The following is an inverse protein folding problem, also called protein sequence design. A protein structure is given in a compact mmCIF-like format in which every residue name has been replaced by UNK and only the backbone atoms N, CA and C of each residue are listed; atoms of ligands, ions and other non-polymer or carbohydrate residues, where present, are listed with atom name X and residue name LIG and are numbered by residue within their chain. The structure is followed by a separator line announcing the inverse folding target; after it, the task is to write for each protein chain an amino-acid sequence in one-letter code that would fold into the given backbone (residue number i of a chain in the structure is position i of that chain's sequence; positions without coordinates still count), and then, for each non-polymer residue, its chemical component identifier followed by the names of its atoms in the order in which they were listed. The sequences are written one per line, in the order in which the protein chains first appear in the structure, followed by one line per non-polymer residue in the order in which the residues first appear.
data_IF_737639342689
#
_entry.id   IF_737639342689
#
_cell.length_a   1.000
_cell.length_b   1.000
_cell.length_c   1.000
_cell.angle_alpha   90.00
_cell.angle_beta   90.00
_cell.angle_gamma   90.00
#
_symmetry.space_group_name_H-M   'P 1'
#
loop_
_entity.id
_entity.type
_entity.pdbx_description
1 polymer ?
#
# COMPACT_ATOMS: atom_id res chain seq x y z
N UNK A 1 -21.44 2.87 -2.84
CA UNK A 1 -21.91 1.98 -2.13
C UNK A 1 -20.21 1.80 -1.44
N UNK A 2 -19.80 2.41 -0.21
CA UNK A 2 -18.59 2.30 0.78
C UNK A 2 -17.87 1.13 0.69
N UNK A 3 -16.65 0.88 -0.51
CA UNK A 3 -15.69 0.00 -0.12
C UNK A 3 -15.21 -0.40 1.12
N UNK A 4 -14.46 0.37 1.60
CA UNK A 4 -13.08 0.19 3.46
C UNK A 4 -14.56 0.48 4.25
N UNK A 5 -15.18 -0.03 4.97
CA UNK A 5 -16.10 0.59 6.28
C UNK A 5 -15.72 1.06 7.09
N UNK A 6 -14.39 0.30 7.32
CA UNK A 6 -13.73 0.97 8.92
C UNK A 6 -12.15 0.86 8.86
N UNK A 7 -11.28 0.93 9.74
CA UNK A 7 -9.74 0.75 10.03
C UNK A 7 -9.20 -0.94 9.78
N UNK A 8 -10.61 -1.81 10.54
CA UNK A 8 -9.85 -2.90 10.29
C UNK A 8 -10.42 -3.65 8.83
N UNK A 9 -11.16 -3.17 8.51
CA UNK A 9 -11.21 -3.48 7.26
C UNK A 9 -10.70 -3.04 5.97
N UNK A 10 -10.26 -1.67 6.14
CA UNK A 10 -8.98 -1.04 5.59
C UNK A 10 -7.82 -2.33 5.54
N UNK A 11 -7.59 -2.55 6.84
CA UNK A 11 -6.07 -3.87 7.11
C UNK A 11 -6.52 -4.77 6.30
N UNK A 12 -7.71 -5.29 6.63
CA UNK A 12 -7.68 -6.83 5.55
C UNK A 12 -7.95 -6.51 4.49
N UNK A 13 -8.42 -5.93 3.72
CA UNK A 13 -7.99 -5.07 2.37
C UNK A 13 -7.02 -4.92 1.90
N UNK A 14 -6.46 -4.45 2.37
CA UNK A 14 -4.86 -3.54 2.19
C UNK A 14 -3.85 -5.07 1.69
N UNK A 15 -4.36 -5.98 3.35
CA UNK A 15 -3.03 -7.21 3.58
C UNK A 15 -3.36 -8.53 2.13
N UNK A 16 -4.64 -8.26 1.62
CA UNK A 16 -5.15 -9.35 0.82
C UNK A 16 -4.90 -8.59 -0.35
N UNK A 17 -5.06 -7.56 -0.53
CA UNK A 17 -4.33 -6.55 -2.19
C UNK A 17 -2.89 -6.90 -2.38
N UNK A 18 -1.87 -6.55 -1.47
CA UNK A 18 -0.57 -6.46 -1.61
C UNK A 18 0.10 -8.20 -1.19
N UNK A 19 -0.87 -9.09 -0.93
CA UNK A 19 -0.02 -10.45 -0.40
C UNK A 19 0.66 -11.04 -0.95
N UNK A 20 0.46 -10.77 -2.53
CA UNK A 20 1.62 -11.38 -3.72
C UNK A 20 3.13 -10.70 -3.44
N UNK A 21 2.98 -9.39 -2.95
CA UNK A 21 4.35 -8.44 -3.47
C UNK A 21 4.11 -7.22 -1.92
N UNK A 22 4.07 -7.55 -0.79
CA UNK A 22 3.91 -6.85 0.40
C UNK A 22 3.20 -7.52 1.49
N UNK A 23 3.68 -6.92 2.86
CA UNK A 23 2.93 -7.15 4.21
C UNK A 23 2.18 -5.77 5.13
N UNK A 24 1.28 -5.74 5.54
CA UNK A 24 0.51 -5.23 6.49
C UNK A 24 2.10 -4.71 8.03
N UNK A 25 2.13 -3.89 8.17
CA UNK A 25 3.10 -4.03 9.38
C UNK A 25 2.75 -3.52 10.70
N UNK A 26 1.67 -2.46 10.24
CA UNK A 26 0.90 -1.60 11.55
C UNK A 26 -0.62 -1.00 10.96
N UNK A 27 -1.07 -1.01 12.04
CA UNK A 27 -2.45 0.37 12.02
C UNK A 27 -2.57 0.79 13.17
N UNK A 28 -2.86 2.05 12.64
CA UNK A 28 -3.12 3.52 13.39
C UNK A 28 -4.50 3.40 13.65
N UNK A 29 -5.26 3.67 14.64
CA UNK A 29 -6.84 4.06 14.94
C UNK A 29 -6.45 5.84 15.36
N UNK A 30 -5.29 6.25 16.06
CA UNK A 30 -5.22 7.74 16.29
C UNK A 30 -5.29 8.50 14.73
N UNK A 31 -4.75 7.89 14.09
CA UNK A 31 -4.71 8.52 12.20
C UNK A 31 -5.44 7.20 11.29
N UNK A 32 -6.05 6.57 11.38
CA UNK A 32 -6.83 6.07 10.96
C UNK A 32 -6.34 5.17 9.38
N UNK A 33 -5.13 4.85 10.06
CA UNK A 33 -4.08 4.31 8.68
C UNK A 33 -3.54 3.11 8.81
N UNK A 34 -3.44 2.19 8.16
CA UNK A 34 -2.22 0.84 7.76
C UNK A 34 -0.96 1.48 6.95
N UNK A 35 0.43 0.92 7.70
CA UNK A 35 1.32 0.80 6.99
C UNK A 35 1.59 -0.42 6.28
N UNK A 36 2.30 -0.66 5.48
CA UNK A 36 2.44 -1.47 4.86
C UNK A 36 3.77 -1.43 4.25
N UNK A 37 4.56 -2.94 4.13
CA UNK A 37 5.88 -2.82 3.04
C UNK A 37 5.52 -3.55 1.59
N UNK A 38 6.20 -3.24 0.62
CA UNK A 38 6.41 -3.98 -0.55
C UNK A 38 7.73 -4.28 -0.89
N UNK A 39 7.60 -5.55 -1.67
CA UNK A 39 8.81 -6.24 -1.61
C UNK A 39 9.99 -6.47 -0.01
N UNK A 40 9.06 -6.19 0.82
CA UNK A 40 10.03 -5.95 2.21
C UNK A 40 11.14 -4.92 2.10
N UNK A 41 11.04 -3.77 1.24
CA UNK A 41 12.27 -2.93 1.10
C UNK A 41 11.00 -1.07 1.30
N UNK A 42 9.99 -1.22 0.92
CA UNK A 42 9.63 0.31 0.26
C UNK A 42 8.07 0.44 1.49
N UNK A 43 8.25 1.53 2.05
CA UNK A 43 6.92 1.62 3.16
C UNK A 43 5.88 2.58 2.34
N UNK A 44 4.86 2.09 2.56
CA UNK A 44 3.94 3.05 2.66
C UNK A 44 2.28 3.12 3.04
N UNK A 45 1.65 3.84 3.71
CA UNK A 45 0.44 3.91 4.16
C UNK A 45 -0.57 4.34 3.17
N UNK A 46 -1.54 3.72 3.65
CA UNK A 46 -2.74 4.22 3.03
C UNK A 46 -3.90 4.52 4.17
N UNK A 47 -4.65 5.14 4.12
CA UNK A 47 -5.59 5.81 5.35
C UNK A 47 -6.48 6.34 4.72
N UNK A 48 -7.64 6.53 6.10
CA UNK A 48 -9.07 6.91 5.95
C UNK A 48 -9.27 8.36 6.64
N UNK A 49 -8.84 9.61 5.69
CA UNK A 49 -8.58 10.78 6.13
C UNK A 49 -9.83 11.41 6.67
N UNK A 50 -11.44 11.08 6.78
CA UNK A 50 -12.18 11.24 7.70
C UNK A 50 -13.48 10.64 7.10
N UNK A 51 -14.41 10.59 8.15
CA UNK A 51 -15.64 10.22 8.13
C UNK A 51 -16.85 11.37 6.92
N UNK A 52 -17.00 10.78 6.13
CA UNK A 52 -17.57 9.45 5.66
C UNK A 52 -16.74 8.20 5.46
N UNK A 53 -15.78 8.54 5.42
CA UNK A 53 -14.77 7.44 4.18
C UNK A 53 -14.93 7.16 2.98
N UNK A 54 -15.42 8.66 2.44
CA UNK A 54 -15.88 8.52 0.80
C UNK A 54 -14.37 8.09 0.13
N UNK A 55 -13.38 8.59 0.71
CA UNK A 55 -12.31 8.37 -0.36
C UNK A 55 -11.08 7.84 0.72
N UNK A 56 -10.40 7.31 0.47
CA UNK A 56 -8.95 6.92 0.75
C UNK A 56 -7.65 7.66 0.60
N UNK A 57 -6.42 7.25 0.94
CA UNK A 57 -5.09 8.13 0.18
C UNK A 57 -4.17 7.26 0.52
N UNK A 58 -2.83 7.32 -0.62
CA UNK A 58 -1.82 6.01 -0.53
C UNK A 58 -0.71 6.90 -0.19
N UNK A 59 0.19 6.85 0.01
CA UNK A 59 1.99 7.73 0.38
C UNK A 59 2.67 6.63 0.26
N UNK A 60 3.69 7.49 -0.04
CA UNK A 60 5.26 6.58 -0.05
C UNK A 60 6.16 6.79 0.65
N UNK A 61 6.64 6.14 1.78
CA UNK A 61 7.38 7.37 2.76
C UNK A 61 8.95 6.92 2.27
N UNK A 62 9.84 7.93 2.09
CA UNK A 62 11.10 8.06 1.99
C UNK A 62 12.07 8.88 3.03
N UNK A 63 13.47 9.03 2.80
CA UNK A 63 14.16 9.12 3.56
C UNK A 63 14.13 9.32 5.00
N UNK A 64 15.32 9.85 5.56
CA UNK A 64 15.39 9.03 7.05
C UNK A 64 14.37 9.61 7.72
N UNK A 65 13.95 11.49 7.60
CA UNK A 65 13.10 11.93 8.20
C UNK A 65 11.76 11.84 7.98
N UNK A 66 11.28 10.55 7.40
CA UNK A 66 10.23 10.24 7.19
C UNK A 66 9.25 10.51 6.30
N UNK A 67 10.16 11.26 5.04
CA UNK A 67 9.12 12.59 3.79
C UNK A 67 8.27 11.72 3.31
N UNK A 68 6.66 12.10 3.01
CA UNK A 68 6.10 11.18 2.15
C UNK A 68 5.88 11.98 0.97
N UNK A 69 5.14 10.95 -0.12
CA UNK A 69 5.09 11.34 -1.34
C UNK A 69 3.56 10.81 -1.71
N UNK A 70 2.24 11.28 -2.23
CA UNK A 70 1.22 10.70 -2.65
C UNK A 70 1.60 10.44 -4.22
N UNK A 71 2.32 11.39 -4.61
CA UNK A 71 2.55 11.12 -6.64
C UNK A 71 3.31 10.18 -6.72
N UNK A 72 2.82 8.89 -7.33
CA UNK A 72 3.43 7.80 -7.73
C UNK A 72 3.00 7.99 -9.22
N UNK A 73 4.67 7.97 -9.92
CA UNK A 73 4.57 7.67 -11.64
C UNK A 73 4.22 8.79 -12.09
N UNK A 74 3.54 10.44 -11.70
CA UNK A 74 2.45 10.95 -12.25
C UNK A 74 0.82 10.89 -12.18
N UNK A 75 0.68 9.64 -11.24
CA UNK A 75 -0.45 9.56 -10.45
C UNK A 75 -0.99 10.07 -9.16
N UNK A 76 -1.71 10.98 -8.51
CA UNK A 76 -2.31 11.51 -7.47
C UNK A 76 -2.61 10.93 -6.24
N UNK A 77 -2.44 9.91 -5.80
CA UNK A 77 -3.00 9.54 -5.00
C UNK A 77 -3.43 9.81 -3.33
N UNK A 78 -3.16 11.01 -3.65
CA UNK A 78 -4.08 11.81 -2.26
C UNK A 78 -5.53 11.91 -1.95
N UNK A 79 -6.64 11.66 -3.21
CA UNK A 79 -7.50 10.81 -3.23
C UNK A 79 -8.15 9.51 -4.13
N UNK A 80 -8.51 8.72 -3.06
CA UNK A 80 -8.83 7.45 -4.15
C UNK A 80 -10.10 7.49 -3.72
N UNK A 81 -10.87 7.31 -4.69
CA UNK A 81 -12.15 6.83 -4.39
C UNK A 81 -12.56 5.89 -3.92
N UNK A 82 -13.67 5.36 -2.42
CA UNK A 82 -13.47 4.35 -1.71
C UNK A 82 -14.37 3.66 -2.97
N UNK A 83 -14.08 2.49 -3.66
CA UNK A 83 -14.50 1.84 -3.98
C UNK A 83 -13.62 0.92 -4.67
N UNK A 84 -14.15 -0.47 -5.08
CA UNK A 84 -13.44 -1.52 -4.72
C UNK A 84 -12.24 -1.57 -6.15
N UNK A 85 -12.89 -0.80 -7.78
CA UNK A 85 -11.97 -0.58 -8.35
C UNK A 85 -10.46 0.24 -8.15
N UNK A 86 -11.16 1.57 -7.60
CA UNK A 86 -10.01 2.53 -7.46
C UNK A 86 -8.89 2.09 -6.73
N UNK A 87 -9.45 1.02 -5.13
CA UNK A 87 -8.60 0.80 -4.48
C UNK A 87 -7.69 0.16 -5.52
N UNK A 88 -8.22 -0.96 -5.64
CA UNK A 88 -7.28 -2.15 -6.60
C UNK A 88 -6.36 -0.86 -7.50
N UNK A 89 -6.70 0.01 -8.46
CA UNK A 89 -6.06 0.66 -9.33
C UNK A 89 -4.83 1.12 -8.49
N UNK A 90 -5.10 1.55 -7.42
CA UNK A 90 -4.04 2.62 -6.90
C UNK A 90 -2.61 1.45 -6.41
N UNK A 91 -2.78 -0.03 -5.74
CA UNK A 91 -2.42 -0.61 -5.36
C UNK A 91 -1.39 -1.38 -6.44
N UNK A 92 -2.33 -1.11 -7.70
CA UNK A 92 -1.01 -1.94 -8.88
C UNK A 92 -0.01 -0.45 -9.39
N UNK A 93 -0.46 0.62 -9.54
CA UNK A 93 0.33 2.03 -9.04
C UNK A 93 1.21 1.60 -8.07
N UNK A 94 1.20 1.75 -6.81
CA UNK A 94 2.28 1.20 -5.64
C UNK A 94 3.09 -0.28 -5.87
N UNK A 95 2.52 -0.95 -6.82
CA UNK A 95 3.15 -2.61 -7.49
C UNK A 95 4.15 -2.00 -8.36
N UNK A 96 3.91 -1.25 -9.27
CA UNK A 96 4.87 -0.70 -11.11
C UNK A 96 5.80 0.43 -10.11
N UNK A 97 4.86 1.51 -9.33
CA UNK A 97 6.59 2.13 -8.43
C UNK A 97 7.57 1.37 -7.80
N UNK A 98 6.82 0.39 -7.24
CA UNK A 98 7.99 -0.53 -6.72
C UNK A 98 8.66 -1.64 -7.00
N UNK A 99 8.17 -1.92 -8.21
CA UNK A 99 9.37 -2.67 -8.75
C UNK A 99 9.70 -1.83 -10.09
N UNK A 100 9.93 -0.61 -10.30
CA UNK A 100 10.81 0.06 -10.72
C UNK A 100 11.95 0.81 -9.91
N UNK A 101 11.36 0.85 -8.78
CA UNK A 101 12.86 1.14 -7.48
C UNK A 101 13.93 0.43 -6.95
N UNK A 102 13.29 -1.03 -7.04
CA UNK A 102 14.20 -1.95 -6.83
C UNK A 102 15.03 -2.47 -7.77
N UNK A 103 16.37 -3.34 -8.32
CA UNK A 103 16.60 -3.77 -8.74
C UNK A 103 16.10 -4.79 -9.25
N UNK A 104 16.63 -5.61 -10.72
CA UNK A 104 15.70 -6.72 -10.73
C UNK A 104 16.32 -8.24 -10.38
N UNK A 105 17.50 -8.18 -10.07
CA UNK A 105 18.37 -9.21 -8.80
C UNK A 105 17.49 -9.07 -7.83
N UNK A 106 17.74 -8.00 -7.14
CA UNK A 106 16.57 -7.85 -5.81
C UNK A 106 15.30 -8.61 -5.72
N UNK A 107 14.82 -8.48 -6.77
CA UNK A 107 13.13 -8.87 -7.21
C UNK A 107 13.14 -10.32 -7.14
N UNK A 108 14.07 -10.81 -7.83
CA UNK A 108 13.99 -12.24 -8.09
C UNK A 108 14.28 -13.00 -6.85
N UNK A 109 15.35 -12.21 -5.97
CA UNK A 109 16.22 -13.16 -4.88
C UNK A 109 14.33 -13.03 -4.00
N UNK A 110 14.40 -11.67 -3.77
CA UNK A 110 12.58 -11.96 -2.68
C UNK A 110 11.83 -12.94 -3.30
N UNK A 111 11.47 -12.33 -4.42
CA UNK A 111 10.41 -13.79 -5.44
C UNK A 111 10.65 -15.44 -4.68
N UNK A 112 11.70 -15.81 -5.06
CA UNK A 112 12.84 -16.71 -4.77
C UNK A 112 12.46 -17.62 -3.38
N UNK A 113 12.68 -16.22 -2.25
CA UNK A 113 12.81 -16.51 -0.75
C UNK A 113 11.37 -16.75 -0.43
N UNK A 114 10.34 -15.86 -0.96
CA UNK A 114 8.57 -15.60 -0.75
C UNK A 114 8.74 -17.04 -0.97
N UNK A 115 8.62 -17.81 -2.27
CA UNK A 115 8.26 -19.47 -2.78
C UNK A 115 8.15 -20.28 -1.82
N UNK A 116 9.86 -20.54 -1.08
CA UNK A 116 10.57 -21.55 0.00
C UNK A 116 9.35 -21.14 1.22
N UNK A 117 9.08 -20.15 1.19
CA UNK A 117 8.48 -19.80 2.48
C UNK A 117 6.77 -20.71 2.68
N UNK A 118 6.08 -20.73 1.44
CA UNK A 118 5.04 -20.90 1.11
C UNK A 118 4.90 -22.96 0.81
N UNK A 119 6.47 -23.49 0.39
CA UNK A 119 6.18 -24.85 0.48
C UNK A 119 6.91 -25.57 1.26
#
# INVERSE_FOLDING_TARGET
MTYVSDLRDLYRKTQLTIRQFGSCTFASSEHLHVEFVCYGALVFYVAMPREPYSSLSVSHIYGPDGNSSHVLLGHDLTFVENTEEAFSAAFEVVREFSRLRLPDKYLEAWEAAEQRKRS
#
